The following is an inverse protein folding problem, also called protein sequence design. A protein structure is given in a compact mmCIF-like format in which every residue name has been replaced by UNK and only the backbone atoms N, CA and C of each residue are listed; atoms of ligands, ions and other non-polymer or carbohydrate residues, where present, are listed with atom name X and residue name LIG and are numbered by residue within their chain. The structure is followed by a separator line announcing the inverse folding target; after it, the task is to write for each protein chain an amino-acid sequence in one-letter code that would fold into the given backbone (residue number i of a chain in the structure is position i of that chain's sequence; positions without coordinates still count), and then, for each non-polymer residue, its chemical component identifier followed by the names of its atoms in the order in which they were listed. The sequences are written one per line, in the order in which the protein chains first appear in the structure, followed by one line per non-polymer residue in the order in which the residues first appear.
data_IF_697702647575
#
_entry.id   IF_697702647575
#
_cell.length_a   1.000
_cell.length_b   1.000
_cell.length_c   1.000
_cell.angle_alpha   90.00
_cell.angle_beta   90.00
_cell.angle_gamma   90.00
#
_symmetry.space_group_name_H-M   'P 1'
#
loop_
_entity.id
_entity.type
_entity.pdbx_description
1 polymer ?
#
# COMPACT_ATOMS: atom_id res chain seq x y z
N UNK A 1 -6.01 7.37 -11.25
CA UNK A 1 -6.47 7.72 -9.90
C UNK A 1 -7.46 6.16 -9.50
N UNK A 2 -7.42 5.40 -10.05
CA UNK A 2 -7.83 4.00 -9.17
C UNK A 2 -7.20 2.95 -8.82
N UNK A 3 -5.97 3.49 -9.16
CA UNK A 3 -4.74 2.28 -8.20
C UNK A 3 -4.92 2.35 -6.83
N UNK A 4 -4.35 3.98 -6.49
CA UNK A 4 -4.63 4.46 -5.19
C UNK A 4 -5.93 4.13 -4.73
N UNK A 5 -7.19 4.74 -5.02
CA UNK A 5 -8.46 4.25 -4.29
C UNK A 5 -8.85 2.85 -4.23
N UNK A 6 -8.15 2.17 -5.06
CA UNK A 6 -8.94 0.66 -4.39
C UNK A 6 -8.03 -0.03 -3.52
N UNK A 7 -6.73 0.02 -3.59
CA UNK A 7 -5.53 0.00 -2.21
C UNK A 7 -6.47 0.80 -0.93
N UNK A 8 -6.11 1.95 -1.18
CA UNK A 8 -6.73 2.91 -0.05
C UNK A 8 -8.09 1.50 0.89
N UNK A 9 -8.71 1.48 0.00
CA UNK A 9 -10.40 0.93 0.20
C UNK A 9 -10.07 -0.32 1.32
N UNK A 10 -9.13 -0.91 0.71
CA UNK A 10 -8.75 -2.88 1.24
C UNK A 10 -7.75 -2.57 2.56
N UNK A 11 -7.18 -1.60 2.27
CA UNK A 11 -6.39 -1.28 4.08
C UNK A 11 -7.44 -0.78 4.56
N UNK A 12 -8.28 0.03 4.80
CA UNK A 12 -9.35 0.44 5.47
C UNK A 12 -10.34 -0.86 5.85
N UNK A 13 -10.50 -1.86 5.18
CA UNK A 13 -12.13 -2.39 5.15
C UNK A 13 -11.04 -4.28 6.25
N UNK A 14 -10.17 -4.46 5.95
CA UNK A 14 -9.36 -5.51 6.20
C UNK A 14 -9.34 -4.99 7.92
N UNK A 15 -8.47 -4.04 7.79
CA UNK A 15 -8.61 -3.28 9.31
C UNK A 15 -9.75 -2.99 10.21
N UNK A 16 -11.23 -3.34 9.45
CA UNK A 16 -11.95 -2.23 10.06
C UNK A 16 -12.86 -3.95 10.07
N UNK A 17 -12.81 -4.83 10.09
CA UNK A 17 -13.95 -5.71 10.64
C UNK A 17 -15.01 -5.57 12.23
N UNK A 18 -15.09 -4.85 11.96
CA UNK A 18 -15.13 -4.17 13.67
C UNK A 18 -16.06 -2.85 13.00
N UNK A 19 -16.05 -1.97 12.49
CA UNK A 19 -16.65 -0.18 12.58
C UNK A 19 -17.21 0.37 11.20
N UNK A 20 -17.93 1.09 11.76
CA UNK A 20 -18.61 2.09 10.48
C UNK A 20 -17.59 3.00 9.74
N UNK A 21 -18.03 3.61 8.54
CA UNK A 21 -16.58 4.22 7.66
C UNK A 21 -16.18 4.91 7.69
N UNK A 22 -16.70 5.98 8.88
CA UNK A 22 -16.44 7.29 9.53
C UNK A 22 -15.11 6.79 10.50
N UNK A 23 -15.13 6.04 11.22
CA UNK A 23 -14.33 5.36 12.71
C UNK A 23 -13.29 4.54 12.29
N UNK A 24 -13.30 4.00 10.98
CA UNK A 24 -12.00 3.24 10.58
C UNK A 24 -11.10 3.78 10.53
N UNK A 25 -10.76 5.38 10.08
CA UNK A 25 -9.92 5.98 9.57
C UNK A 25 -8.86 6.15 11.19
N UNK A 26 -9.95 6.43 12.15
CA UNK A 26 -9.47 6.28 13.92
C UNK A 26 -9.58 5.08 14.35
N UNK A 27 -9.55 3.80 14.01
CA UNK A 27 -9.23 2.43 14.04
C UNK A 27 -8.05 2.36 13.67
N UNK A 28 -7.26 2.76 12.64
CA UNK A 28 -6.57 2.23 11.69
C UNK A 28 -5.49 3.48 12.32
N UNK A 29 -5.74 4.62 12.74
CA UNK A 29 -4.96 5.03 13.92
C UNK A 29 -4.93 5.01 15.06
N UNK A 30 -5.50 3.95 15.82
CA UNK A 30 -5.50 3.19 16.95
C UNK A 30 -4.63 2.21 16.83
N UNK A 31 -4.12 1.73 15.65
CA UNK A 31 -2.90 0.78 15.53
C UNK A 31 -1.93 1.14 16.13
N UNK A 32 -1.70 1.12 17.48
CA UNK A 32 -0.32 1.75 17.72
C UNK A 32 1.06 1.28 17.20
N UNK A 33 1.81 1.71 16.22
CA UNK A 33 2.50 1.84 15.64
C UNK A 33 3.67 2.80 15.68
N UNK A 34 5.11 1.63 16.15
CA UNK A 34 6.34 2.56 16.96
C UNK A 34 7.34 2.79 15.79
N UNK A 35 8.09 4.00 15.99
CA UNK A 35 8.96 3.87 15.39
C UNK A 35 9.52 3.15 15.07
N UNK A 36 9.85 1.71 15.18
CA UNK A 36 10.40 0.62 15.28
C UNK A 36 10.12 -0.20 14.01
N UNK A 37 8.72 -0.50 14.56
CA UNK A 37 8.24 -0.68 13.54
C UNK A 37 7.97 -0.10 12.29
N UNK A 38 8.11 1.38 12.40
CA UNK A 38 8.04 2.02 11.01
C UNK A 38 9.67 1.81 10.32
N UNK A 39 10.87 1.94 11.07
CA UNK A 39 12.05 1.39 10.17
C UNK A 39 11.75 0.00 10.05
N UNK A 40 10.98 -0.77 9.94
CA UNK A 40 11.08 -2.48 9.72
C UNK A 40 10.36 -1.91 8.31
N UNK A 41 9.42 -1.46 8.38
CA UNK A 41 8.87 -1.46 7.31
C UNK A 41 9.63 -0.50 6.04
N UNK A 42 10.10 0.48 6.15
CA UNK A 42 10.90 1.23 5.72
C UNK A 42 12.27 0.73 5.32
N UNK A 43 12.83 -0.44 5.91
CA UNK A 43 13.83 -1.34 5.55
C UNK A 43 13.49 -2.14 4.37
N UNK A 44 11.97 -2.44 3.91
CA UNK A 44 11.80 -3.22 3.19
C UNK A 44 11.77 -2.73 2.00
N UNK A 45 12.10 -1.36 1.72
CA UNK A 45 12.30 -0.52 0.53
C UNK A 45 13.51 -0.91 -0.17
N UNK A 46 13.24 -1.87 -1.41
CA UNK A 46 14.24 -1.99 -2.26
C UNK A 46 15.36 -1.04 -3.26
N UNK A 47 16.07 -1.41 -4.17
CA UNK A 47 16.81 -0.64 -4.24
C UNK A 47 16.20 0.00 -5.56
N UNK A 48 15.44 -0.33 -6.40
CA UNK A 48 14.74 0.03 -7.30
C UNK A 48 13.14 1.19 -6.76
N UNK A 49 13.09 1.17 -5.27
CA UNK A 49 12.22 1.85 -4.91
C UNK A 49 10.78 1.50 -4.11
N UNK A 50 11.11 0.30 -4.64
CA UNK A 50 9.81 -0.96 -4.72
C UNK A 50 9.72 -1.08 -3.20
N UNK A 51 8.43 -1.25 -2.54
CA UNK A 51 7.97 -2.20 -1.29
C UNK A 51 7.64 -3.70 -1.20
N UNK A 52 8.18 -3.97 -0.35
CA UNK A 52 7.70 -5.66 -0.06
C UNK A 52 6.47 -5.26 1.39
N UNK A 53 5.48 -6.02 1.61
CA UNK A 53 4.71 -6.18 2.29
C UNK A 53 5.53 -6.84 3.26
N UNK A 54 5.41 -6.33 4.55
CA UNK A 54 6.24 -7.09 5.72
C UNK A 54 5.77 -7.76 6.50
N UNK A 55 6.08 -8.94 7.18
CA UNK A 55 5.14 -9.41 8.38
C UNK A 55 4.41 -8.56 8.73
N UNK A 56 4.66 -7.73 9.92
CA UNK A 56 4.29 -6.47 10.32
C UNK A 56 2.74 -6.19 10.28
N UNK A 57 3.04 -5.69 8.26
CA UNK A 57 2.14 -5.38 7.40
C UNK A 57 0.98 -6.30 7.71
N UNK A 58 0.88 -7.78 7.44
CA UNK A 58 0.25 -8.25 7.63
C UNK A 58 -0.21 -9.06 8.52
N UNK A 59 0.54 -9.00 9.73
CA UNK A 59 -0.12 -9.31 11.24
C UNK A 59 -1.34 -8.27 11.81
N UNK A 60 -0.77 -6.83 11.24
CA UNK A 60 -1.82 -5.96 12.02
C UNK A 60 -3.23 -5.75 11.00
N UNK A 61 -2.99 -6.09 9.98
CA UNK A 61 -3.81 -6.62 8.71
C UNK A 61 -4.89 -7.72 9.14
N UNK A 62 -4.88 -8.24 9.65
CA UNK A 62 -5.09 -9.50 10.19
C UNK A 62 -5.14 -10.41 9.32
N UNK A 63 -4.25 -10.74 8.29
CA UNK A 63 -3.96 -11.12 6.51
C UNK A 63 -3.16 -12.40 6.66
N UNK A 64 -3.41 -13.48 6.30
CA UNK A 64 -2.98 -14.65 6.10
C UNK A 64 -1.50 -14.36 5.54
N UNK A 65 -1.65 -13.69 4.66
CA UNK A 65 0.09 -13.65 3.64
C UNK A 65 -0.17 -12.00 2.87
N UNK A 66 1.07 -11.69 2.52
CA UNK A 66 1.44 -10.38 1.37
C UNK A 66 0.07 -10.98 0.38
N UNK A 67 0.07 -12.17 -0.15
CA UNK A 67 -0.22 -12.46 -1.67
C UNK A 67 -2.02 -12.54 -1.54
N UNK A 68 -2.32 -12.90 0.01
CA UNK A 68 -3.68 -12.85 0.35
C UNK A 68 -4.46 -10.82 0.67
N UNK A 69 -3.43 -10.47 0.76
CA UNK A 69 -3.67 -8.78 0.95
C UNK A 69 -3.80 -8.52 -0.80
N UNK A 70 -2.81 -8.91 -1.16
CA UNK A 70 -2.59 -8.06 -2.88
C UNK A 70 -4.03 -8.73 -3.81
N UNK A 71 -4.36 -10.08 -3.52
CA UNK A 71 -5.52 -10.76 -3.80
C UNK A 71 -6.94 -9.71 -3.58
N UNK A 72 -6.86 -9.66 -2.53
CA UNK A 72 -7.87 -8.38 -2.37
C UNK A 72 -7.90 -7.20 -3.07
N UNK A 73 -6.98 -6.83 -2.78
CA UNK A 73 -6.74 -5.20 -3.08
C UNK A 73 -7.24 -5.36 -4.78
N UNK A 74 -6.62 -6.70 -5.73
CA UNK A 74 -7.02 -6.90 -6.91
C UNK A 74 -8.48 -7.11 -7.01
N UNK A 75 -9.20 -7.85 -6.41
CA UNK A 75 -10.67 -8.25 -6.43
C UNK A 75 -11.59 -7.08 -6.04
N UNK A 76 -11.14 -5.83 -4.93
CA UNK A 76 -11.65 -4.89 -5.40
C UNK A 76 -11.28 -3.81 -6.41
N UNK A 77 -10.62 -3.87 -7.24
CA UNK A 77 -10.41 -3.19 -8.30
C UNK A 77 -11.38 -3.39 -9.95
N UNK A 78 -12.49 -2.53 -9.88
CA UNK A 78 -12.92 -2.47 -10.60
C UNK A 78 -12.11 -2.39 -12.41
N UNK A 79 -10.93 -2.24 -12.12
CA UNK A 79 -10.25 -2.00 -13.75
C UNK A 79 -10.09 -3.43 -13.62
N UNK A 80 -10.62 -3.96 -15.02
CA UNK A 80 -9.71 -4.89 -15.19
C UNK A 80 -7.88 -4.85 -15.86
N UNK A 81 -7.63 -3.89 -15.93
CA UNK A 81 -6.56 -3.77 -16.90
C UNK A 81 -5.64 -3.81 -15.68
N UNK A 82 -5.81 -3.14 -14.22
CA UNK A 82 -5.59 -3.30 -13.13
C UNK A 82 -4.64 -4.83 -12.76
N UNK A 83 -6.01 -5.59 -12.98
CA UNK A 83 -5.89 -7.02 -12.50
C UNK A 83 -4.65 -7.76 -13.38
N UNK A 84 -3.88 -7.18 -14.14
CA UNK A 84 -2.59 -7.70 -14.68
C UNK A 84 -1.79 -7.35 -14.45
N UNK A 85 -1.37 -6.06 -13.51
CA UNK A 85 -0.18 -5.41 -12.96
C UNK A 85 0.26 -6.44 -12.28
N UNK A 86 1.94 -6.15 -12.30
CA UNK A 86 2.70 -7.19 -11.44
C UNK A 86 2.51 -7.03 -10.01
N UNK A 87 2.40 -7.58 -8.96
CA UNK A 87 2.06 -8.10 -7.79
C UNK A 87 2.87 -6.55 -7.06
N UNK A 88 4.23 -6.85 -7.72
CA UNK A 88 4.89 -6.47 -6.80
C UNK A 88 4.79 -4.22 -6.35
N UNK A 89 3.81 -3.92 -7.27
CA UNK A 89 3.35 -2.51 -7.42
C UNK A 89 2.52 -2.60 -6.34
N UNK A 90 1.27 -3.39 -6.30
CA UNK A 90 0.31 -3.77 -5.48
C UNK A 90 1.04 -3.82 -3.97
N UNK A 91 2.09 -4.64 -4.05
CA UNK A 91 2.62 -4.45 -2.45
C UNK A 91 3.11 -3.19 -2.29
N UNK A 92 3.40 -2.30 -3.18
CA UNK A 92 4.30 -0.98 -3.04
C UNK A 92 3.64 -0.37 -2.50
N UNK A 93 2.19 -0.51 -2.92
CA UNK A 93 0.92 0.66 -3.07
C UNK A 93 0.56 0.72 -1.71
N UNK A 94 0.08 -1.23 -0.82
CA UNK A 94 -0.32 -1.41 0.23
C UNK A 94 0.61 -1.00 1.43
N UNK A 95 2.07 -1.60 1.77
CA UNK A 95 3.21 -0.74 2.46
C UNK A 95 3.03 0.48 2.63
N UNK A 96 2.95 1.48 1.48
CA UNK A 96 2.79 2.89 1.51
C UNK A 96 1.59 3.67 2.20
N UNK A 97 0.15 3.05 2.02
CA UNK A 97 -0.92 2.92 2.48
C UNK A 97 -1.11 3.25 3.95
N UNK A 98 -0.37 1.66 4.32
CA UNK A 98 -0.54 1.20 5.76
C UNK A 98 0.25 2.44 6.19
N UNK A 99 2.02 2.75 5.80
CA UNK A 99 2.60 3.87 6.34
C UNK A 99 1.67 5.43 6.88
N UNK A 100 1.14 6.01 5.20
CA UNK A 100 0.48 7.15 5.03
C UNK A 100 -0.36 7.07 6.40
N UNK A 101 -1.25 6.03 6.91
CA UNK A 101 -1.96 6.32 7.95
C UNK A 101 -1.94 5.88 9.02
N UNK A 102 -0.59 5.32 9.57
CA UNK A 102 0.20 4.57 10.83
C UNK A 102 0.93 5.73 10.92
N UNK A 103 1.49 5.83 10.44
CA UNK A 103 2.97 6.77 10.95
C UNK A 103 3.03 7.91 10.29
N UNK A 104 2.00 8.84 9.87
CA UNK A 104 1.45 9.93 9.58
C UNK A 104 2.58 10.37 10.80
N UNK A 105 2.57 9.87 11.79
CA UNK A 105 3.08 11.26 13.10
C UNK A 105 4.81 11.09 13.29
N UNK A 106 4.69 9.91 12.22
CA UNK A 106 6.38 9.79 12.06
C UNK A 106 6.73 10.45 10.61
N UNK A 107 6.35 11.01 10.19
CA UNK A 107 6.34 11.70 8.70
C UNK A 107 7.78 12.08 8.30
N UNK A 108 8.44 12.69 8.94
CA UNK A 108 10.69 13.20 9.34
C UNK A 108 11.12 12.26 9.32
N UNK A 109 11.06 11.23 9.96
CA UNK A 109 11.87 9.76 9.78
C UNK A 109 11.85 8.86 8.39
N UNK A 110 10.75 9.20 7.56
CA UNK A 110 11.02 7.79 6.67
C UNK A 110 10.64 9.08 4.80
N UNK A 111 10.95 10.28 5.65
CA UNK A 111 10.70 11.51 4.03
C UNK A 111 11.46 11.03 3.00
N UNK A 112 12.47 10.84 2.86
CA UNK A 112 13.75 10.60 1.80
C UNK A 112 13.23 8.85 1.17
N UNK A 113 12.66 8.03 1.63
CA UNK A 113 11.92 6.91 1.59
C UNK A 113 10.62 7.14 0.43
N UNK A 114 9.63 7.86 1.15
CA UNK A 114 9.14 9.13 0.73
C UNK A 114 9.08 9.35 -0.76
N UNK A 115 9.73 9.87 -0.91
CA UNK A 115 10.75 10.89 -1.99
C UNK A 115 10.70 10.21 -3.20
N UNK A 116 11.66 8.76 -2.62
CA UNK A 116 12.22 7.51 -3.95
C UNK A 116 10.73 6.63 -4.21
N UNK A 117 10.06 6.80 -2.72
CA UNK A 117 8.66 6.33 -3.74
C UNK A 117 7.84 6.59 -4.66
N UNK A 118 7.59 7.70 -4.48
CA UNK A 118 7.04 8.56 -5.31
C UNK A 118 7.14 8.70 -6.77
N UNK A 119 8.53 9.13 -7.21
CA UNK A 119 8.75 8.50 -8.37
C UNK A 119 9.05 7.03 -8.82
N UNK A 120 9.00 6.07 -8.25
CA UNK A 120 8.98 5.20 -8.41
C UNK A 120 7.47 4.52 -8.86
N UNK A 121 6.50 4.90 -8.17
CA UNK A 121 5.04 4.94 -8.36
C UNK A 121 4.92 5.85 -10.03
N UNK A 122 5.32 7.20 -9.80
CA UNK A 122 5.22 7.91 -11.24
C UNK A 122 5.76 7.25 -12.50
N UNK A 123 6.91 6.54 -12.27
CA UNK A 123 7.73 5.42 -13.32
C UNK A 123 6.37 4.42 -13.98
N UNK A 124 5.90 3.63 -12.46
CA UNK A 124 5.01 2.74 -12.61
C UNK A 124 3.91 3.43 -13.56
N UNK A 125 2.97 4.54 -12.85
CA UNK A 125 2.11 4.80 -13.78
C UNK A 125 2.86 5.84 -15.39
N UNK A 126 3.54 6.06 -15.75
CA UNK A 126 3.88 6.63 -16.96
C UNK A 126 4.04 5.02 -17.49
N UNK A 127 4.27 4.01 -17.22
CA UNK A 127 4.77 2.85 -18.20
C UNK A 127 3.15 1.96 -18.04
N UNK A 128 2.05 2.06 -17.49
CA UNK A 128 0.90 1.54 -17.45
C UNK A 128 0.05 2.44 -18.07
N UNK A 129 0.17 4.09 -18.26
CA UNK A 129 -0.37 4.64 -19.42
C UNK A 129 0.43 4.44 -20.84
N UNK A 130 1.69 4.36 -20.96
CA UNK A 130 2.54 3.90 -21.90
C UNK A 130 1.87 2.55 -22.90
N UNK A 131 1.83 1.43 -21.84
CA UNK A 131 1.49 0.37 -22.41
C UNK A 131 -0.09 0.76 -22.64
N UNK A 132 -1.11 1.46 -22.33
CA UNK A 132 -2.51 1.96 -22.48
C UNK A 132 -2.50 2.76 -24.33
N UNK A 133 -1.66 3.17 -24.12
CA UNK A 133 -1.64 4.13 -25.11
C UNK A 133 -1.52 3.61 -26.83
N UNK A 134 -0.73 2.34 -26.58
CA UNK A 134 0.00 1.29 -27.86
C UNK A 134 0.06 0.18 -26.67
N UNK A 135 -0.93 -0.26 -27.38
CA UNK A 135 -1.45 -1.76 -26.69
C UNK A 135 -0.39 -2.05 -28.55
N UNK A 136 0.53 -3.27 -28.74
CA UNK A 136 0.86 -4.23 -29.76
C UNK A 136 -0.37 -4.93 -30.17
#
# INVERSE_FOLDING_TARGET
EDIIKASSKVVIDKSSEKVAEASKKEALKEIQITPEITKIIVSTQKTDGSFEVSKEITDKLNSTSPESLVTSVITYTKNDKLKNIQPSVWQTVISMQYLKNTASQYENDWTTVKEKEERTLQVYLMKIQRTQQFPF
#
